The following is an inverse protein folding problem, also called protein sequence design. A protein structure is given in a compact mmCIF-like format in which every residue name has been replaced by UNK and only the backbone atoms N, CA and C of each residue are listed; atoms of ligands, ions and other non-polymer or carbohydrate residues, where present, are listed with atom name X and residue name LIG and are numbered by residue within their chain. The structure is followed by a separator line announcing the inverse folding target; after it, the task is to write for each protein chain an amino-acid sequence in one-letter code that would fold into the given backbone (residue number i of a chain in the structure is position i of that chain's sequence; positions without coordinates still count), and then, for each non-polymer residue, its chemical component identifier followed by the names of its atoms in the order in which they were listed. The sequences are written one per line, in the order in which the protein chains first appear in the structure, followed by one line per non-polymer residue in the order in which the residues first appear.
data_IF_067152140501
#
_entry.id   IF_067152140501
#
_cell.length_a   1.000
_cell.length_b   1.000
_cell.length_c   1.000
_cell.angle_alpha   90.00
_cell.angle_beta   90.00
_cell.angle_gamma   90.00
#
_symmetry.space_group_name_H-M   'P 1'
#
loop_
_entity.id
_entity.type
_entity.pdbx_description
1 polymer ?
#
# COMPACT_ATOMS: atom_id res chain seq x y z
N UNK A 1 -70.89 -38.91 2.85
CA UNK A 1 -69.20 -39.25 2.64
C UNK A 1 -68.74 -38.04 2.01
N UNK A 2 -67.71 -37.20 2.25
CA UNK A 2 -67.19 -35.64 1.90
C UNK A 2 -66.39 -35.30 3.02
N UNK A 3 -65.15 -35.85 3.64
CA UNK A 3 -64.30 -34.95 4.26
C UNK A 3 -63.16 -35.25 3.80
N UNK A 4 -62.04 -36.28 3.24
CA UNK A 4 -61.00 -36.46 3.28
C UNK A 4 -59.77 -35.53 2.32
N UNK A 5 -60.88 -35.32 1.32
CA UNK A 5 -60.12 -34.39 0.23
C UNK A 5 -59.26 -33.36 0.71
N UNK A 6 -59.87 -32.53 1.73
CA UNK A 6 -59.49 -30.91 2.27
C UNK A 6 -58.34 -30.97 2.56
N UNK A 7 -58.16 -31.84 3.50
CA UNK A 7 -57.22 -31.97 4.07
C UNK A 7 -55.70 -32.11 3.80
N UNK A 8 -55.56 -32.77 2.50
CA UNK A 8 -54.41 -33.54 1.86
C UNK A 8 -54.23 -32.30 0.84
N UNK A 9 -54.57 -31.28 0.24
CA UNK A 9 -54.72 -30.30 -0.63
C UNK A 9 -54.19 -29.06 0.17
N UNK A 10 -54.25 -28.79 1.35
CA UNK A 10 -54.26 -27.73 2.42
C UNK A 10 -52.54 -28.36 2.62
N UNK A 11 -52.30 -29.39 3.09
CA UNK A 11 -50.60 -29.93 3.40
C UNK A 11 -49.82 -29.71 1.85
N UNK A 12 -50.55 -29.93 0.42
CA UNK A 12 -49.65 -30.14 -0.68
C UNK A 12 -49.39 -28.50 -1.02
N UNK A 13 -50.46 -27.34 -0.81
CA UNK A 13 -50.39 -26.00 -0.78
C UNK A 13 -49.21 -25.51 0.08
N UNK A 14 -49.33 -26.01 1.49
CA UNK A 14 -48.07 -25.53 2.60
C UNK A 14 -46.72 -26.15 1.86
N UNK A 15 -46.48 -27.29 1.49
CA UNK A 15 -45.52 -27.80 1.07
C UNK A 15 -44.66 -27.07 -0.61
N UNK A 16 -45.34 -26.66 -0.85
CA UNK A 16 -45.10 -25.82 -2.27
C UNK A 16 -44.68 -24.68 -2.11
N UNK A 17 -45.41 -23.67 -1.03
CA UNK A 17 -44.94 -22.05 -0.43
C UNK A 17 -44.10 -22.30 0.23
N UNK A 18 -43.98 -23.29 1.11
CA UNK A 18 -42.27 -23.72 2.02
C UNK A 18 -40.86 -23.80 0.65
N UNK A 19 -41.41 -24.71 0.24
CA UNK A 19 -40.25 -24.61 -1.16
C UNK A 19 -39.76 -23.60 -1.76
N UNK A 20 -40.93 -22.69 -2.24
CA UNK A 20 -40.70 -21.13 -2.59
C UNK A 20 -40.38 -20.32 -1.71
N UNK A 21 -40.32 -20.37 -0.57
CA UNK A 21 -39.61 -19.61 0.01
C UNK A 21 -37.89 -19.89 0.86
N UNK A 22 -38.16 -21.33 0.40
CA UNK A 22 -36.60 -21.50 0.64
C UNK A 22 -36.02 -21.06 -0.51
N UNK A 23 -36.21 -21.64 -1.77
CA UNK A 23 -35.99 -20.59 -3.04
C UNK A 23 -35.63 -19.54 -3.23
N UNK A 24 -36.36 -18.23 -2.67
CA UNK A 24 -36.09 -17.32 -2.67
C UNK A 24 -35.11 -16.81 -1.66
N UNK A 25 -34.68 -17.35 -0.33
CA UNK A 25 -33.94 -17.67 0.46
C UNK A 25 -32.45 -17.49 0.05
N UNK A 26 -32.66 -19.05 -0.55
CA UNK A 26 -31.59 -19.39 -1.38
C UNK A 26 -30.30 -18.34 -2.12
N UNK A 27 -31.97 -17.46 -3.34
CA UNK A 27 -30.96 -16.89 -4.28
C UNK A 27 -30.45 -15.65 -3.72
N UNK A 28 -31.58 -14.90 -2.44
CA UNK A 28 -31.47 -13.68 -2.00
C UNK A 28 -29.59 -13.81 -1.05
N UNK A 29 -29.77 -15.42 -0.68
CA UNK A 29 -28.46 -15.39 0.32
C UNK A 29 -27.00 -15.93 -1.51
N UNK A 30 -27.57 -16.28 -2.27
CA UNK A 30 -26.50 -16.03 -3.32
C UNK A 30 -25.80 -14.88 -3.78
N UNK A 31 -26.95 -14.11 -3.91
CA UNK A 31 -26.66 -13.07 -4.57
C UNK A 31 -25.82 -12.03 -3.54
N UNK A 32 -26.42 -11.63 -2.48
CA UNK A 32 -25.42 -11.38 -1.01
C UNK A 32 -23.88 -11.79 -1.13
N UNK A 33 -24.08 -12.81 -1.28
CA UNK A 33 -22.50 -13.78 -1.41
C UNK A 33 -21.50 -12.92 -2.61
N UNK A 34 -22.68 -12.92 -3.63
CA UNK A 34 -21.79 -12.61 -4.71
C UNK A 34 -21.15 -11.35 -5.13
N UNK A 35 -21.82 -10.29 -3.84
CA UNK A 35 -22.07 -8.43 -4.06
C UNK A 35 -20.67 -8.43 -2.90
N UNK A 36 -20.97 -9.25 -1.99
CA UNK A 36 -19.84 -8.82 -1.06
C UNK A 36 -18.53 -9.74 -1.51
N UNK A 37 -18.35 -10.95 -2.11
CA UNK A 37 -17.13 -11.60 -3.03
C UNK A 37 -17.04 -10.08 -3.54
N UNK A 38 -17.32 -9.44 -4.18
CA UNK A 38 -16.92 -8.74 -5.27
C UNK A 38 -16.42 -7.10 -4.57
N UNK A 39 -16.97 -6.41 -3.51
CA UNK A 39 -16.51 -5.93 -2.66
C UNK A 39 -15.62 -6.08 -1.89
N UNK A 40 -15.11 -7.16 -1.27
CA UNK A 40 -14.06 -7.59 -0.45
C UNK A 40 -13.06 -7.71 -1.72
N UNK A 41 -12.81 -8.35 -2.40
CA UNK A 41 -11.92 -8.48 -3.58
C UNK A 41 -11.57 -6.87 -4.02
N UNK A 42 -12.16 -6.08 -4.26
CA UNK A 42 -12.13 -4.85 -4.48
C UNK A 42 -11.27 -3.94 -3.57
N UNK A 43 -11.92 -4.26 -2.13
CA UNK A 43 -11.30 -3.60 -1.02
C UNK A 43 -10.09 -4.48 -0.32
N UNK A 44 -9.89 -5.62 -0.93
CA UNK A 44 -8.43 -6.14 -0.69
C UNK A 44 -7.44 -5.45 -1.41
N UNK A 45 -7.87 -5.32 -2.37
CA UNK A 45 -7.35 -4.81 -3.82
C UNK A 45 -6.71 -3.34 -3.66
N UNK A 46 -7.58 -2.85 -3.20
CA UNK A 46 -7.02 -1.33 -2.65
C UNK A 46 -6.71 -0.89 -1.23
N UNK A 47 -6.99 -1.98 -0.46
CA UNK A 47 -5.87 -2.28 0.71
C UNK A 47 -4.35 -2.42 0.28
N UNK A 48 -4.28 -3.22 -0.52
CA UNK A 48 -2.91 -4.01 -0.85
C UNK A 48 -2.26 -2.75 -1.10
N UNK A 49 -2.47 -1.68 -2.22
CA UNK A 49 -2.24 -0.69 -3.05
C UNK A 49 -2.03 0.49 -2.19
N UNK A 50 -3.22 0.47 -1.34
CA UNK A 50 -2.37 1.53 0.08
C UNK A 50 -1.21 1.26 0.86
N UNK A 51 -0.99 -0.42 1.43
CA UNK A 51 -0.09 -0.78 2.19
C UNK A 51 1.34 -0.59 1.37
N UNK A 52 1.34 -1.38 -0.10
CA UNK A 52 2.10 -0.75 -0.92
C UNK A 52 2.88 0.76 -0.79
N UNK A 53 1.60 1.71 -1.08
CA UNK A 53 2.59 3.30 -1.13
C UNK A 53 2.75 3.67 -0.10
N UNK A 54 2.43 2.77 1.63
CA UNK A 54 2.54 3.38 2.88
C UNK A 54 3.84 2.74 2.70
N UNK A 55 4.64 1.76 2.72
CA UNK A 55 5.99 1.07 2.75
C UNK A 55 6.79 1.98 1.33
N UNK A 56 6.50 2.27 0.29
CA UNK A 56 7.03 3.52 -0.52
C UNK A 56 7.79 4.48 0.55
N UNK A 57 6.66 5.10 0.80
CA UNK A 57 6.91 6.07 1.44
C UNK A 57 7.58 6.41 2.79
N UNK A 58 7.53 4.92 3.50
CA UNK A 58 8.34 4.59 5.05
C UNK A 58 9.99 4.25 4.51
N UNK A 59 10.03 3.65 3.12
CA UNK A 59 11.92 3.91 2.36
C UNK A 59 12.38 4.71 2.03
N UNK A 60 11.15 6.04 1.78
CA UNK A 60 12.09 7.20 0.72
C UNK A 60 12.63 8.24 2.19
N UNK A 61 11.12 8.22 3.34
CA UNK A 61 11.61 8.93 4.57
C UNK A 61 12.77 8.22 5.26
N UNK A 62 12.97 7.17 5.21
CA UNK A 62 14.37 6.14 5.77
C UNK A 62 15.69 6.65 5.01
N UNK A 63 15.14 7.19 3.61
CA UNK A 63 16.77 7.24 3.03
C UNK A 63 16.59 8.51 3.28
N UNK A 64 15.87 10.01 3.06
CA UNK A 64 15.66 11.31 3.22
C UNK A 64 16.63 11.73 4.75
N UNK A 65 16.07 10.69 6.04
CA UNK A 65 16.75 10.53 7.61
C UNK A 65 18.06 10.26 7.36
N UNK A 66 18.58 9.33 6.51
CA UNK A 66 19.54 8.76 6.30
C UNK A 66 20.67 9.68 5.39
N UNK A 67 20.20 10.74 4.60
CA UNK A 67 21.09 11.80 3.94
C UNK A 67 20.97 12.82 4.67
N UNK A 68 19.58 13.40 5.64
CA UNK A 68 20.17 14.69 6.87
C UNK A 68 21.41 13.95 7.71
N UNK A 69 21.45 13.09 7.90
CA UNK A 69 22.06 12.78 8.55
C UNK A 69 23.71 12.78 8.55
N UNK A 70 24.00 12.08 7.12
CA UNK A 70 25.05 12.63 6.75
C UNK A 70 25.56 13.90 6.70
N UNK A 71 24.30 15.19 6.13
CA UNK A 71 24.32 16.17 5.90
C UNK A 71 25.14 17.00 7.10
N UNK A 72 24.34 16.64 8.12
CA UNK A 72 23.99 16.86 9.55
C UNK A 72 25.96 16.82 9.77
N UNK A 73 26.39 14.69 9.68
CA UNK A 73 27.81 15.00 10.22
C UNK A 73 28.49 16.00 9.23
N UNK A 74 28.68 15.71 8.41
CA UNK A 74 29.54 17.17 7.08
C UNK A 74 29.50 18.02 7.97
N UNK A 75 28.39 18.77 7.79
CA UNK A 75 28.61 20.01 8.49
C UNK A 75 29.43 20.34 10.02
N UNK A 76 28.45 19.04 10.65
CA UNK A 76 29.55 19.19 12.24
C UNK A 76 31.24 19.12 11.38
N UNK A 77 31.75 18.28 10.53
CA UNK A 77 33.30 18.17 10.02
C UNK A 77 33.72 19.51 9.54
N UNK A 78 32.70 20.21 8.75
CA UNK A 78 33.31 21.56 8.54
C UNK A 78 33.41 23.02 9.19
N UNK A 79 32.65 22.39 10.41
CA UNK A 79 32.34 23.36 11.90
C UNK A 79 34.03 23.17 12.60
N UNK A 80 34.54 21.85 13.07
CA UNK A 80 35.34 21.69 13.27
C UNK A 80 36.64 21.82 12.67
N UNK A 81 37.02 21.76 10.96
CA UNK A 81 37.52 22.45 10.20
C UNK A 81 37.95 23.41 10.71
N UNK A 82 36.53 24.30 10.58
CA UNK A 82 37.08 25.90 10.34
C UNK A 82 37.31 26.09 11.89
N UNK A 83 37.18 25.59 12.84
CA UNK A 83 37.25 25.72 14.52
C UNK A 83 39.18 25.25 14.62
N UNK A 84 39.59 24.24 13.41
CA UNK A 84 40.91 24.15 13.60
C UNK A 84 41.52 25.18 12.74
N UNK A 85 41.59 25.87 12.08
CA UNK A 85 41.99 26.97 10.54
C UNK A 85 41.88 26.09 9.96
N UNK A 86 41.25 25.21 9.40
CA UNK A 86 41.03 25.11 7.75
C UNK A 86 40.25 26.19 7.33
N UNK A 87 40.47 26.44 6.36
CA UNK A 87 39.16 27.88 5.93
C UNK A 87 39.40 26.91 4.08
N UNK A 88 37.95 27.34 4.02
CA UNK A 88 37.42 27.10 2.57
C UNK A 88 38.23 27.45 1.73
N UNK A 89 38.35 26.89 0.47
CA UNK A 89 39.47 27.27 -0.68
C UNK A 89 38.46 28.32 -1.39
N UNK A 90 37.90 29.20 -1.56
CA UNK A 90 37.36 29.75 -2.50
C UNK A 90 37.64 30.03 -3.94
N UNK A 91 39.01 29.62 -4.26
CA UNK A 91 39.78 29.78 -5.44
C UNK A 91 40.98 28.69 -5.39
N UNK A 92 40.61 27.44 -5.74
CA UNK A 92 41.42 26.85 -6.11
C UNK A 92 42.10 27.39 -7.63
N UNK A 93 42.81 27.94 -7.63
CA UNK A 93 43.57 28.09 -9.10
C UNK A 93 44.36 26.77 -9.66
N UNK A 94 44.02 25.97 -10.65
CA UNK A 94 44.78 24.91 -11.05
C UNK A 94 46.15 25.51 -11.89
N UNK A 95 46.97 25.57 -11.19
CA UNK A 95 48.26 25.71 -11.82
C UNK A 95 48.46 25.08 -12.69
N UNK A 96 48.19 24.98 -13.84
CA UNK A 96 48.38 23.83 -15.14
C UNK A 96 49.83 24.35 -15.04
N UNK A 97 50.98 23.58 -15.19
CA UNK A 97 52.34 23.93 -15.90
C UNK A 97 51.95 24.16 -17.29
N UNK A 98 52.63 25.55 -17.86
CA UNK A 98 52.34 24.77 -19.44
C UNK A 98 53.97 24.26 -19.73
N UNK A 99 54.33 23.95 -19.06
CA UNK A 99 55.80 23.32 -19.39
C UNK A 99 55.44 21.78 -19.09
N UNK A 100 56.05 20.50 -19.71
CA UNK A 100 56.48 19.20 -18.85
C UNK A 100 57.60 19.85 -17.77
N UNK A 101 57.27 19.52 -16.41
CA UNK A 101 58.66 19.15 -15.80
C UNK A 101 58.96 17.88 -16.02
N UNK A 102 60.24 17.98 -15.83
CA UNK A 102 61.55 17.02 -15.62
C UNK A 102 61.64 16.54 -17.69
N UNK A 103 62.79 16.73 -18.22
CA UNK A 103 63.30 16.14 -19.18
C UNK A 103 64.88 15.62 -18.16
N UNK A 104 65.07 14.74 -17.83
CA UNK A 104 66.54 13.80 -17.41
C UNK A 104 66.45 12.98 -18.43
#
# INVERSE_FOLDING_TARGET
MVTRSASKQENRSFYKVAFTVLIVIFLTLSLTRVVLANLLATSGQRLAAANQKIEILEEQNQTLENEASLISSLARIEELAQKSGFEKAENVQVLVPNLPLANR
#
